data_IF_135825724445
#
_entry.id   IF_135825724445
#
_cell.length_a   1.000
_cell.length_b   1.000
_cell.length_c   1.000
_cell.angle_alpha   90.00
_cell.angle_beta   90.00
_cell.angle_gamma   90.00
#
_symmetry.space_group_name_H-M   'P 1'
#
loop_
_entity.id
_entity.type
_entity.pdbx_description
1 polymer ?
#
# COMPACT_ATOMS: atom_id res chain seq x y z
N UNK A 1 20.02 4.49 12.90
CA UNK A 1 18.55 5.79 12.75
C UNK A 1 17.74 5.37 14.02
N UNK A 2 17.37 6.91 14.60
CA UNK A 2 16.66 6.54 15.80
C UNK A 2 15.30 6.76 15.54
N UNK A 3 14.51 5.76 16.37
CA UNK A 3 13.23 5.83 16.58
C UNK A 3 12.14 7.09 16.15
N UNK A 4 12.46 8.22 16.60
CA UNK A 4 12.38 9.22 16.12
C UNK A 4 12.36 9.35 14.32
N UNK A 5 13.08 9.28 13.71
CA UNK A 5 12.93 9.98 12.78
C UNK A 5 12.55 8.77 11.35
N UNK A 6 12.00 7.46 12.42
CA UNK A 6 11.22 6.66 11.63
C UNK A 6 9.20 7.26 12.10
N UNK A 7 9.20 7.88 13.14
CA UNK A 7 7.87 7.87 13.13
C UNK A 7 7.29 9.63 12.54
N UNK A 8 8.54 10.03 12.66
CA UNK A 8 8.76 11.79 11.61
C UNK A 8 8.68 11.54 10.45
N UNK A 9 9.27 10.75 9.40
CA UNK A 9 8.99 10.03 8.02
C UNK A 9 7.59 9.71 7.63
N UNK A 10 6.93 8.57 8.93
CA UNK A 10 5.77 7.81 8.28
C UNK A 10 4.86 9.49 8.62
N UNK A 11 4.49 9.88 9.97
CA UNK A 11 3.89 11.36 9.80
C UNK A 11 3.79 12.04 8.73
N UNK A 12 5.10 12.77 8.08
CA UNK A 12 5.11 13.51 6.94
C UNK A 12 4.43 12.91 5.72
N UNK A 13 4.91 11.09 5.76
CA UNK A 13 3.91 10.77 4.63
C UNK A 13 2.34 10.10 4.88
N UNK A 14 2.08 10.69 6.06
CA UNK A 14 0.80 10.16 6.27
C UNK A 14 -0.14 10.99 5.79
N UNK A 15 0.21 12.86 6.48
CA UNK A 15 -0.21 13.72 6.21
C UNK A 15 -0.16 14.56 5.07
N UNK A 16 1.24 13.98 4.14
CA UNK A 16 0.59 14.50 2.59
C UNK A 16 -0.22 13.51 1.81
N UNK A 17 0.18 12.20 2.13
CA UNK A 17 -0.51 11.21 1.31
C UNK A 17 -2.39 11.65 1.59
N UNK A 18 -2.83 11.88 2.54
CA UNK A 18 -4.17 12.38 3.22
C UNK A 18 -4.53 13.64 1.94
N UNK A 19 -3.56 14.50 2.13
CA UNK A 19 -4.12 15.41 1.64
C UNK A 19 -4.49 15.46 -0.27
N UNK A 20 -3.20 14.63 -0.65
CA UNK A 20 -3.25 14.11 -1.65
C UNK A 20 -4.59 12.88 -2.31
N UNK A 21 -4.87 12.70 -1.69
CA UNK A 21 -6.16 11.66 -2.15
C UNK A 21 -6.94 12.77 -1.93
N UNK A 22 -7.46 13.42 -1.15
CA UNK A 22 -8.42 14.54 -0.45
C UNK A 22 -9.08 13.64 0.26
N UNK A 23 -8.82 12.88 1.11
CA UNK A 23 -9.28 11.78 2.08
C UNK A 23 -10.41 11.44 1.42
N UNK A 24 -10.61 11.18 0.13
CA UNK A 24 -11.51 10.10 -0.03
C UNK A 24 -11.42 8.53 -0.03
N UNK A 25 -12.84 7.84 -0.10
CA UNK A 25 -12.99 6.80 -0.26
C UNK A 25 -13.24 6.29 -1.26
N UNK A 26 -12.40 4.76 -1.73
CA UNK A 26 -11.51 3.81 -0.96
C UNK A 26 -10.10 4.59 -0.90
N UNK A 27 -9.60 5.39 -1.52
CA UNK A 27 -8.01 5.66 -1.52
C UNK A 27 -7.71 5.88 -0.04
N UNK A 28 -8.49 6.87 1.04
CA UNK A 28 -7.79 7.03 1.99
C UNK A 28 -7.21 5.82 2.67
N UNK A 29 -8.27 4.63 3.03
CA UNK A 29 -8.29 3.28 3.57
C UNK A 29 -6.76 2.59 2.92
N UNK A 30 -7.01 2.58 1.69
CA UNK A 30 -6.06 1.61 0.68
C UNK A 30 -4.35 2.63 1.50
N UNK A 31 -4.35 3.38 1.29
CA UNK A 31 -3.13 4.70 1.04
C UNK A 31 -2.93 4.18 2.83
N UNK A 32 -3.22 4.56 3.64
CA UNK A 32 -3.26 4.20 5.20
C UNK A 32 -2.71 2.79 5.41
N UNK A 33 -3.46 1.87 4.79
CA UNK A 33 -2.72 0.68 5.10
C UNK A 33 -1.86 -0.03 4.72
N UNK A 34 -1.36 0.78 3.37
CA UNK A 34 -0.16 0.50 2.80
C UNK A 34 0.72 1.07 3.49
N UNK A 35 0.67 2.34 4.16
CA UNK A 35 1.83 2.56 4.61
C UNK A 35 2.00 1.77 5.84
N UNK A 36 0.92 1.69 6.62
CA UNK A 36 0.85 0.82 7.98
C UNK A 36 2.02 -0.71 7.96
N UNK A 37 1.49 -1.08 6.22
CA UNK A 37 2.24 -2.37 6.05
C UNK A 37 3.88 -1.86 6.27
N UNK A 38 3.92 -1.22 5.02
CA UNK A 38 5.38 -1.36 4.93
C UNK A 38 6.19 -0.44 6.05
N UNK A 39 6.03 0.35 7.13
CA UNK A 39 6.85 0.71 8.61
C UNK A 39 6.50 -0.59 9.38
N UNK A 40 5.53 -1.52 9.66
CA UNK A 40 5.55 -2.66 10.09
C UNK A 40 6.40 -3.97 9.82
N UNK A 41 6.60 -3.67 8.35
CA UNK A 41 7.49 -4.83 8.01
C UNK A 41 9.11 -5.00 8.67
N UNK A 42 8.76 -6.20 9.38
CA UNK A 42 10.35 -6.07 10.68
C UNK A 42 11.76 -6.86 9.88
N UNK A 43 11.36 -6.81 8.29
CA UNK A 43 12.50 -6.97 7.47
C UNK A 43 12.72 -5.83 6.36
N UNK A 44 12.12 -4.82 6.85
CA UNK A 44 12.06 -3.34 5.86
C UNK A 44 13.81 -2.79 6.13
N UNK A 45 13.85 -2.09 5.06
CA UNK A 45 15.14 -1.39 5.66
C UNK A 45 14.38 0.07 4.91
N UNK A 46 14.91 1.20 5.85
CA UNK A 46 13.79 2.15 5.65
C UNK A 46 15.22 3.39 4.80
N UNK A 47 14.75 3.86 3.97
CA UNK A 47 15.49 4.96 2.98
C UNK A 47 14.41 6.39 3.28
N UNK A 48 15.44 7.78 3.84
CA UNK A 48 15.38 8.77 4.19
C UNK A 48 14.86 9.19 3.28
N UNK A 49 15.70 9.64 2.14
CA UNK A 49 15.55 9.94 0.68
C UNK A 49 14.78 9.54 -0.24
N UNK A 50 14.31 8.47 -0.21
CA UNK A 50 13.23 7.35 -0.99
C UNK A 50 12.17 8.34 0.06
N UNK A 51 11.87 8.11 1.42
CA UNK A 51 10.41 9.28 1.86
C UNK A 51 10.42 10.48 1.65
N UNK A 52 11.28 11.50 1.81
CA UNK A 52 11.65 13.15 0.86
C UNK A 52 11.28 12.48 -0.46
N UNK A 53 11.47 11.89 -0.93
CA UNK A 53 10.95 12.04 -2.44
C UNK A 53 9.10 11.66 -2.80
N UNK A 54 9.32 10.50 -1.98
CA UNK A 54 7.64 10.37 -1.90
C UNK A 54 7.06 11.57 -1.41
N UNK A 55 7.23 11.99 -0.11
CA UNK A 55 7.06 13.30 0.22
C UNK A 55 6.28 14.16 -0.65
N UNK A 56 7.83 14.60 -1.68
CA UNK A 56 7.46 15.77 -2.44
C UNK A 56 6.90 15.04 -3.46
N UNK A 57 6.50 14.02 -3.93
CA UNK A 57 5.45 13.40 -4.98
C UNK A 57 3.87 13.43 -4.64
N UNK A 58 3.78 12.98 -3.42
CA UNK A 58 2.51 13.16 -2.81
C UNK A 58 2.54 14.99 -2.86
N UNK A 59 2.81 15.84 -2.26
CA UNK A 59 2.49 17.21 -2.40
C UNK A 59 1.73 17.67 -3.46
N UNK A 60 2.84 17.38 -4.54
CA UNK A 60 2.35 17.63 -6.25
C UNK A 60 1.45 16.94 -6.42
N UNK A 61 1.06 16.00 -6.03
CA UNK A 61 -0.64 15.09 -6.42
C UNK A 61 -1.69 15.93 -5.58
N UNK A 62 -1.07 16.52 -4.46
CA UNK A 62 -2.25 16.99 -3.65
C UNK A 62 -2.75 18.46 -4.05
N UNK A 63 -1.62 19.23 -4.95
CA UNK A 63 -1.72 20.83 -5.39
C UNK A 63 -2.48 20.81 -6.94
N UNK A 64 -2.06 19.77 -7.38
CA UNK A 64 -2.55 19.91 -8.74
C UNK A 64 -3.24 18.76 -9.31
N UNK A 65 -4.22 18.33 -10.36
CA UNK A 65 -4.50 17.00 -10.73
C UNK A 65 -3.88 16.91 -12.14
N UNK A 66 -2.52 17.26 -11.81
CA UNK A 66 -1.47 16.51 -12.70
C UNK A 66 -1.52 15.06 -13.02
N UNK A 67 -0.13 15.01 -13.16
CA UNK A 67 0.19 13.21 -13.52
C UNK A 67 0.21 12.58 -12.09
N UNK A 68 0.66 13.01 -11.54
CA UNK A 68 1.10 12.39 -9.65
C UNK A 68 -0.51 12.05 -9.36
N UNK A 69 -1.09 13.10 -9.60
CA UNK A 69 -2.78 12.78 -8.84
C UNK A 69 -3.30 11.78 -9.27
N UNK A 70 -3.02 11.66 -10.90
CA UNK A 70 -3.68 10.64 -11.79
C UNK A 70 -3.21 9.29 -11.29
N UNK A 71 -1.62 9.08 -11.08
CA UNK A 71 -1.40 8.07 -11.09
C UNK A 71 -1.50 7.41 -9.44
N UNK A 72 -1.40 8.41 -8.33
CA UNK A 72 -1.60 8.15 -6.99
C UNK A 72 -3.45 7.42 -6.82
N UNK A 73 -4.21 8.31 -7.74
CA UNK A 73 -5.28 7.46 -7.76
C UNK A 73 -5.85 6.63 -8.37
N UNK A 74 -4.71 6.01 -9.08
CA UNK A 74 -5.12 4.67 -10.57
C UNK A 74 -4.63 3.40 -9.53
N UNK A 75 -3.62 4.01 -8.45
CA UNK A 75 -2.53 3.28 -8.01
C UNK A 75 -3.85 2.74 -6.48
N UNK A 76 -3.81 3.27 -6.17
CA UNK A 76 -5.82 3.56 -5.14
C UNK A 76 -6.38 2.41 -5.44
N UNK A 77 -6.80 2.88 -6.76
CA UNK A 77 -8.38 2.33 -7.34
C UNK A 77 -7.69 0.76 -7.18
N UNK A 78 -6.82 0.17 -7.90
CA UNK A 78 -5.97 -0.80 -9.00
C UNK A 78 -5.76 -1.72 -7.27
N UNK A 79 -4.98 -0.78 -6.13
CA UNK A 79 -4.96 -2.16 -5.29
C UNK A 79 -6.39 -2.23 -4.47
N UNK A 80 -7.16 -1.26 -4.44
CA UNK A 80 -8.69 -1.31 -3.64
C UNK A 80 -8.94 -2.74 -4.54
N UNK A 81 -9.18 -2.60 -5.53
CA UNK A 81 -10.18 -3.81 -6.32
C UNK A 81 -9.50 -5.16 -6.40
N UNK A 82 -7.87 -5.00 -6.11
CA UNK A 82 -7.06 -6.59 -6.03
C UNK A 82 -7.20 -7.31 -4.59
N UNK A 83 -7.53 -6.26 -3.49
CA UNK A 83 -8.06 -6.71 -2.23
C UNK A 83 -9.68 -7.11 -2.30
N UNK A 84 -10.45 -6.41 -2.94
CA UNK A 84 -11.96 -7.21 -2.96
C UNK A 84 -12.08 -8.51 -3.52
N UNK A 85 -11.12 -8.54 -5.01
CA UNK A 85 -11.26 -9.67 -5.50
C UNK A 85 -10.95 -10.92 -4.60
N UNK A 86 -9.94 -10.81 -3.70
CA UNK A 86 -9.15 -11.35 -2.81
C UNK A 86 -10.33 -11.79 -1.59
N UNK A 87 -10.95 -10.76 -1.11
CA UNK A 87 -12.19 -11.04 -0.35
C UNK A 87 -13.51 -11.48 -0.63
N UNK A 88 -13.84 -11.60 -2.07
CA UNK A 88 -14.73 -12.22 -2.97
C UNK A 88 -14.40 -13.49 -3.07
N UNK A 89 -13.34 -14.21 -2.78
CA UNK A 89 -12.84 -15.47 -2.88
C UNK A 89 -13.50 -16.00 -1.88
N UNK A 90 -14.55 -17.36 -1.84
CA UNK A 90 -15.25 -18.11 -1.09
C UNK A 90 -14.18 -18.83 -0.45
N UNK A 91 -14.12 -19.04 1.04
CA UNK A 91 -12.94 -19.61 1.93
C UNK A 91 -12.95 -21.33 1.13
N UNK A 92 -13.71 -21.86 1.20
CA UNK A 92 -14.19 -23.06 0.58
C UNK A 92 -13.06 -23.12 -1.05
N UNK A 93 -13.44 -22.55 -2.28
CA UNK A 93 -12.04 -22.19 -3.10
C UNK A 93 -10.71 -21.74 -2.75
N UNK A 94 -10.51 -21.19 -1.51
CA UNK A 94 -9.39 -20.90 -0.81
C UNK A 94 -8.53 -22.58 -0.86
N UNK A 95 -9.17 -22.86 0.21
CA UNK A 95 -8.96 -23.84 0.75
C UNK A 95 -8.84 -25.68 -0.31
N UNK A 96 -9.55 -25.35 -0.91
CA UNK A 96 -9.35 -26.30 -2.25
C UNK A 96 -8.41 -25.73 -3.36
N UNK A 97 -7.67 -24.65 -3.39
CA UNK A 97 -6.65 -24.22 -4.34
C UNK A 97 -5.72 -24.70 -3.60
N UNK A 98 -5.17 -24.06 -2.49
CA UNK A 98 -4.30 -24.88 -1.28
C UNK A 98 -4.05 -26.30 -1.14
N UNK A 99 -4.79 -26.95 -1.14
CA UNK A 99 -4.60 -28.56 -1.31
C UNK A 99 -4.38 -28.78 -2.52
N UNK A 100 -4.83 -28.41 -3.34
CA UNK A 100 -4.15 -28.47 -4.50
C UNK A 100 -3.02 -28.07 -5.02
N UNK A 101 -2.25 -27.89 -4.44
CA UNK A 101 -0.84 -26.83 -4.32
C UNK A 101 0.05 -27.54 -3.80
N UNK A 102 -0.14 -27.80 -2.69
CA UNK A 102 0.05 -28.74 -1.80
C UNK A 102 0.83 -30.68 -2.41
N UNK A 103 -0.96 -30.96 -2.60
CA UNK A 103 -0.93 -32.39 -3.88
C UNK A 103 0.60 -32.22 -4.99
N UNK A 104 -0.15 -30.57 -5.33
CA UNK A 104 1.01 -30.58 -6.75
C UNK A 104 2.69 -30.38 -6.05
N UNK A 105 2.63 -30.13 -5.10
CA UNK A 105 4.40 -30.19 -4.52
C UNK A 105 4.56 -31.17 -4.11
N UNK A 106 4.17 -32.43 -3.61
CA UNK A 106 4.03 -33.76 -3.04
C UNK A 106 4.25 -34.44 -4.74
N UNK A 107 3.59 -33.98 -5.85
CA UNK A 107 4.02 -34.76 -7.12
C UNK A 107 5.39 -34.80 -8.04
N UNK A 108 5.82 -33.78 -7.42
CA UNK A 108 7.14 -33.31 -8.03
C UNK A 108 8.44 -33.42 -7.22
N UNK A 109 8.11 -34.13 -5.76
CA UNK A 109 9.65 -35.01 -5.06
C UNK A 109 9.19 -36.28 -5.51
#
# INVERSE_FOLDING_TARGET
>A
MTNSDLIHAYRHLLRAGLRAVQFSQPSRSTLVGRLREGFRDADGTFDAERARRTVWFLNAAAQQRGLEHRILKNLCRVHWERMREITKTPWRVTMRLEADRAKAGKRKK
#
